data_IF_759160709228
#
_entry.id   IF_759160709228
#
_cell.length_a   1.000
_cell.length_b   1.000
_cell.length_c   1.000
_cell.angle_alpha   90.00
_cell.angle_beta   90.00
_cell.angle_gamma   90.00
#
_symmetry.space_group_name_H-M   'P 1'
#
loop_
_entity.id
_entity.type
_entity.pdbx_description
1 polymer ?
#
# COMPACT_ATOMS: atom_id res chain seq x y z
N UNK A 1 15.16 -7.31 26.42
CA UNK A 1 15.21 -8.88 25.88
C UNK A 1 14.90 -8.69 24.79
N UNK A 2 15.77 -9.03 23.67
CA UNK A 2 15.49 -8.32 22.04
C UNK A 2 14.74 -9.31 21.75
N UNK A 3 13.83 -9.06 20.87
CA UNK A 3 12.18 -9.74 20.33
C UNK A 3 12.60 -10.70 19.30
N UNK A 4 14.10 -11.16 19.13
CA UNK A 4 14.49 -12.18 17.65
C UNK A 4 15.65 -12.88 18.24
N UNK A 5 16.18 -13.04 19.82
CA UNK A 5 17.00 -14.06 20.55
C UNK A 5 17.14 -15.03 19.84
N UNK A 6 16.45 -15.81 19.01
CA UNK A 6 16.36 -16.77 18.06
C UNK A 6 17.15 -16.81 16.97
N UNK A 7 17.51 -15.69 16.36
CA UNK A 7 18.07 -15.22 15.79
C UNK A 7 19.98 -16.32 15.49
N UNK A 8 20.34 -15.58 17.11
CA UNK A 8 22.15 -15.99 16.95
C UNK A 8 21.79 -17.76 17.72
N UNK A 9 20.64 -18.00 17.72
CA UNK A 9 20.57 -19.76 17.60
C UNK A 9 20.62 -20.37 16.57
N UNK A 10 19.95 -19.40 15.57
CA UNK A 10 19.26 -20.63 14.30
C UNK A 10 20.74 -20.58 13.81
N UNK A 11 21.63 -19.49 13.64
CA UNK A 11 22.80 -19.59 13.29
C UNK A 11 23.96 -20.34 13.96
N UNK A 12 24.17 -20.28 15.38
CA UNK A 12 24.47 -21.05 16.01
C UNK A 12 24.18 -23.09 15.35
N UNK A 13 22.99 -23.17 15.63
CA UNK A 13 22.58 -24.17 15.40
C UNK A 13 23.42 -25.19 13.80
N UNK A 14 23.20 -24.21 12.96
CA UNK A 14 23.42 -24.46 11.37
C UNK A 14 25.16 -24.64 11.75
N UNK A 15 25.62 -23.66 12.07
CA UNK A 15 27.14 -23.55 11.66
C UNK A 15 27.98 -24.19 12.92
N UNK A 16 27.61 -24.61 13.84
CA UNK A 16 28.52 -25.39 15.11
C UNK A 16 27.84 -26.88 14.88
N UNK A 17 26.32 -26.98 14.98
CA UNK A 17 26.12 -28.34 14.82
C UNK A 17 25.34 -29.30 13.45
N UNK A 18 26.00 -28.60 12.80
CA UNK A 18 25.68 -28.59 10.84
C UNK A 18 24.46 -29.21 11.08
N UNK A 19 23.08 -28.81 11.59
CA UNK A 19 21.70 -29.21 11.58
C UNK A 19 21.37 -28.59 9.98
N UNK A 20 20.67 -29.19 9.91
CA UNK A 20 19.43 -28.88 8.36
C UNK A 20 18.40 -27.46 9.32
N UNK A 21 18.66 -26.94 8.49
CA UNK A 21 17.24 -25.34 8.23
C UNK A 21 16.15 -26.03 9.01
N UNK A 22 15.72 -27.35 8.72
CA UNK A 22 14.13 -28.22 8.63
C UNK A 22 14.50 -29.06 10.57
N UNK A 23 15.50 -29.16 10.71
CA UNK A 23 15.76 -29.43 12.18
C UNK A 23 15.72 -28.30 12.89
N UNK A 24 16.48 -26.99 12.99
CA UNK A 24 16.54 -25.92 13.55
C UNK A 24 15.46 -25.72 13.69
N UNK A 25 14.25 -25.54 12.22
CA UNK A 25 12.92 -24.36 12.67
C UNK A 25 11.56 -25.49 13.71
N UNK A 26 12.43 -27.19 13.61
CA UNK A 26 11.61 -27.61 14.42
C UNK A 26 11.53 -27.51 15.94
N UNK A 27 13.31 -27.44 16.18
CA UNK A 27 13.95 -27.39 18.10
C UNK A 27 13.68 -25.86 18.41
N UNK A 28 13.21 -24.83 17.70
CA UNK A 28 13.42 -23.45 17.98
C UNK A 28 11.93 -23.50 18.05
N UNK A 29 10.73 -24.33 17.22
CA UNK A 29 9.32 -23.76 17.12
C UNK A 29 8.75 -23.00 16.02
N UNK A 30 9.90 -22.83 15.11
CA UNK A 30 9.39 -21.75 14.29
C UNK A 30 9.35 -21.92 12.67
N UNK A 31 8.51 -21.39 12.17
CA UNK A 31 8.02 -21.66 10.63
C UNK A 31 9.21 -21.99 9.85
N UNK A 32 9.50 -23.35 9.17
CA UNK A 32 10.01 -23.01 7.61
C UNK A 32 11.09 -21.90 7.04
N UNK A 33 9.75 -21.50 6.66
CA UNK A 33 9.86 -20.28 5.79
C UNK A 33 10.59 -19.23 6.77
N UNK A 34 10.65 -19.08 8.27
CA UNK A 34 11.24 -18.03 8.79
C UNK A 34 12.82 -18.35 8.57
N UNK A 35 13.07 -19.68 9.12
CA UNK A 35 14.22 -19.89 8.84
C UNK A 35 14.76 -19.49 7.59
N UNK A 36 14.46 -20.00 6.48
CA UNK A 36 14.95 -19.99 5.15
C UNK A 36 14.82 -18.34 4.61
N UNK A 37 14.12 -17.38 5.16
CA UNK A 37 14.09 -16.24 4.71
C UNK A 37 14.72 -15.67 5.57
N UNK A 38 15.72 -16.03 7.09
CA UNK A 38 16.69 -15.60 7.82
C UNK A 38 17.72 -15.61 6.80
N UNK A 39 18.35 -17.14 6.55
CA UNK A 39 19.54 -17.65 5.86
C UNK A 39 19.28 -16.68 4.87
N UNK A 40 18.24 -16.35 3.85
CA UNK A 40 18.37 -15.89 2.41
C UNK A 40 18.93 -14.48 2.40
N UNK A 41 18.62 -13.88 4.10
CA UNK A 41 18.69 -12.26 4.19
C UNK A 41 19.95 -12.11 4.60
N UNK A 42 20.60 -13.40 5.14
CA UNK A 42 22.03 -13.02 5.59
C UNK A 42 23.23 -13.45 4.72
N UNK A 43 22.86 -14.17 3.72
CA UNK A 43 23.50 -14.34 2.30
C UNK A 43 23.61 -13.29 1.15
N UNK A 44 22.51 -12.59 1.52
CA UNK A 44 22.07 -11.08 0.39
C UNK A 44 22.75 -10.09 1.85
N UNK A 45 22.98 -10.19 2.96
CA UNK A 45 23.87 -8.92 3.23
C UNK A 45 24.93 -9.41 3.65
N UNK A 46 25.80 -10.62 3.06
CA UNK A 46 27.22 -10.76 3.35
C UNK A 46 27.58 -10.85 5.15
N UNK A 47 26.84 -11.18 5.64
CA UNK A 47 26.63 -11.71 7.26
C UNK A 47 28.01 -12.95 7.27
N UNK A 48 28.90 -12.54 8.14
CA UNK A 48 30.21 -13.82 7.76
C UNK A 48 29.74 -14.23 9.45
N UNK A 49 29.42 -15.46 9.86
CA UNK A 49 29.46 -15.68 11.43
C UNK A 49 30.48 -16.14 11.65
N UNK A 50 30.94 -16.32 12.96
CA UNK A 50 30.20 -15.34 14.26
C UNK A 50 29.96 -14.01 14.16
N UNK A 51 28.61 -13.75 14.66
CA UNK A 51 28.30 -12.10 14.78
C UNK A 51 27.78 -11.72 16.25
N UNK A 52 27.95 -10.45 16.79
CA UNK A 52 26.96 -10.31 17.62
C UNK A 52 25.41 -10.14 17.49
N UNK A 53 24.98 -10.84 18.50
CA UNK A 53 22.82 -10.25 18.19
C UNK A 53 22.60 -8.85 17.93
N UNK A 54 22.83 -7.97 18.49
CA UNK A 54 22.37 -6.54 17.74
C UNK A 54 22.93 -6.47 16.77
N UNK A 55 24.34 -6.46 16.07
CA UNK A 55 24.66 -6.61 14.83
C UNK A 55 23.61 -7.39 13.57
N UNK A 56 23.70 -8.20 14.06
CA UNK A 56 22.83 -9.62 13.35
C UNK A 56 21.52 -9.03 13.18
N UNK A 57 20.37 -8.65 14.22
CA UNK A 57 19.30 -8.19 14.29
C UNK A 57 19.40 -7.07 13.43
N UNK A 58 20.51 -5.99 13.21
CA UNK A 58 20.25 -4.54 12.60
C UNK A 58 20.18 -4.73 10.83
N UNK A 59 21.15 -5.81 11.01
CA UNK A 59 22.36 -6.12 9.38
C UNK A 59 20.83 -6.99 8.80
N UNK A 60 19.94 -7.87 9.39
CA UNK A 60 19.03 -8.85 8.54
C UNK A 60 17.76 -8.42 8.53
N UNK A 61 17.42 -7.44 10.02
CA UNK A 61 16.05 -6.84 9.96
C UNK A 61 16.04 -5.54 10.39
N UNK A 62 17.11 -4.58 9.54
CA UNK A 62 16.83 -3.05 9.95
C UNK A 62 15.29 -2.31 10.03
N UNK A 63 15.11 -2.27 10.82
CA UNK A 63 14.22 -1.93 11.75
C UNK A 63 13.12 -0.46 10.42
N UNK A 64 12.19 -0.84 10.34
CA UNK A 64 11.60 -0.03 9.57
C UNK A 64 11.59 1.65 9.66
N UNK A 65 12.59 2.43 9.52
CA UNK A 65 13.34 3.79 10.18
C UNK A 65 11.23 4.01 10.70
N UNK A 66 11.55 4.54 11.76
CA UNK A 66 10.67 5.30 12.61
C UNK A 66 11.32 6.62 11.80
N UNK A 67 9.93 7.55 11.26
CA UNK A 67 10.56 9.02 11.07
C UNK A 67 10.71 9.31 11.78
N UNK A 68 11.81 9.71 12.38
CA UNK A 68 11.97 10.40 13.37
C UNK A 68 12.04 11.80 13.17
N UNK A 69 11.02 12.35 12.97
CA UNK A 69 10.86 13.89 13.64
C UNK A 69 11.37 14.25 14.44
N UNK A 70 12.25 14.52 14.63
CA UNK A 70 12.78 15.78 15.42
C UNK A 70 13.83 16.18 15.54
N UNK A 71 15.04 17.19 15.46
CA UNK A 71 15.88 17.63 15.67
C UNK A 71 17.08 17.77 15.32
N UNK A 72 17.57 18.52 14.16
CA UNK A 72 18.28 19.34 13.86
C UNK A 72 19.92 18.78 13.30
N UNK A 73 20.62 19.11 12.54
CA UNK A 73 21.16 18.86 11.64
C UNK A 73 22.91 18.96 12.52
N UNK A 74 24.46 18.59 12.50
CA UNK A 74 25.57 19.18 12.35
C UNK A 74 25.88 19.44 10.27
N UNK A 75 26.78 20.22 10.61
CA UNK A 75 27.22 20.96 9.75
C UNK A 75 28.01 20.10 8.40
N UNK A 76 28.18 19.78 6.96
CA UNK A 76 29.12 19.51 6.08
C UNK A 76 29.97 18.52 5.63
N UNK A 77 29.74 17.40 4.74
CA UNK A 77 30.27 17.26 3.78
C UNK A 77 29.89 16.83 2.83
N UNK A 78 30.19 17.28 2.32
CA UNK A 78 30.20 17.20 0.48
C UNK A 78 30.82 16.34 -0.02
N UNK A 79 29.60 15.55 -0.71
CA UNK A 79 30.10 13.97 -1.77
C UNK A 79 29.02 14.37 -2.22
N UNK A 80 29.06 14.40 -4.20
CA UNK A 80 28.21 14.30 -4.59
C UNK A 80 27.80 12.87 -4.84
N UNK A 81 26.99 12.52 -3.54
CA UNK A 81 26.02 10.83 -4.04
C UNK A 81 25.03 11.21 -4.28
N UNK A 82 24.88 10.90 -5.47
CA UNK A 82 23.06 10.85 -6.22
C UNK A 82 22.72 9.42 -5.14
N UNK A 83 21.44 10.01 -4.16
CA UNK A 83 20.64 8.53 -3.35
C UNK A 83 19.88 8.01 -5.00
N UNK A 84 20.08 7.19 -5.41
CA UNK A 84 19.64 6.08 -5.90
C UNK A 84 19.06 5.31 -5.29
N UNK A 85 17.33 5.46 -5.23
CA UNK A 85 16.32 4.71 -4.62
C UNK A 85 16.68 3.55 -4.66
N UNK A 86 16.60 2.68 -3.59
CA UNK A 86 16.74 0.90 -3.85
C UNK A 86 15.30 0.91 -4.42
N UNK A 87 15.88 0.35 -5.66
CA UNK A 87 14.90 -0.31 -6.59
C UNK A 87 13.58 -1.29 -6.11
N UNK A 88 12.63 -1.33 -5.53
CA UNK A 88 12.02 -1.61 -4.55
C UNK A 88 10.98 -2.63 -6.12
N UNK A 89 11.41 -4.01 -5.50
CA UNK A 89 10.90 -5.51 -6.29
C UNK A 89 9.51 -5.24 -6.92
N UNK A 90 9.61 -5.16 -8.41
CA UNK A 90 8.35 -4.09 -9.38
C UNK A 90 6.73 -4.29 -8.17
N UNK A 91 7.54 -2.95 -7.69
CA UNK A 91 5.83 -2.15 -7.76
C UNK A 91 4.90 -2.67 -8.49
N UNK A 92 4.08 -2.77 -8.30
CA UNK A 92 2.31 -3.43 -9.00
C UNK A 92 2.36 -1.74 -10.16
N UNK A 93 2.22 -1.91 -11.29
CA UNK A 93 1.81 -0.87 -11.96
C UNK A 93 1.14 -0.04 -11.49
N UNK A 94 1.44 1.03 -11.01
CA UNK A 94 0.92 2.12 -10.31
C UNK A 94 0.47 2.69 -11.50
N UNK A 95 -1.13 2.40 -11.50
CA UNK A 95 -2.06 3.44 -13.42
C UNK A 95 -2.12 5.00 -12.45
N UNK A 96 -1.86 5.82 -13.54
CA UNK A 96 -2.46 6.89 -12.85
C UNK A 96 -3.75 6.99 -12.89
N UNK A 97 -3.89 7.77 -11.67
CA UNK A 97 -5.82 8.29 -11.01
C UNK A 97 -6.57 8.76 -12.14
N UNK A 98 -6.31 9.28 -13.01
CA UNK A 98 -6.96 9.68 -14.17
C UNK A 98 -7.26 8.68 -15.31
N UNK A 99 -6.56 7.75 -15.24
CA UNK A 99 -6.71 6.05 -16.40
C UNK A 99 -7.67 5.59 -15.41
N UNK A 100 -7.01 5.32 -14.28
CA UNK A 100 -8.31 4.35 -13.47
C UNK A 100 -9.55 4.88 -13.44
N UNK A 101 -10.06 6.45 -13.39
CA UNK A 101 -10.95 6.81 -13.60
C UNK A 101 -11.75 7.11 -15.12
N UNK A 102 -11.13 7.17 -15.94
CA UNK A 102 -11.68 6.68 -17.30
C UNK A 102 -11.58 5.76 -17.34
N UNK A 103 -11.51 5.08 -17.07
CA UNK A 103 -11.66 3.07 -17.40
C UNK A 103 -12.95 2.94 -16.72
N UNK A 104 -13.20 3.08 -15.48
CA UNK A 104 -14.11 2.89 -15.19
C UNK A 104 -15.27 3.85 -15.19
N UNK A 105 -15.30 5.03 -15.54
CA UNK A 105 -16.13 5.38 -16.16
C UNK A 105 -16.66 5.32 -17.84
N UNK A 106 -15.70 4.44 -18.52
CA UNK A 106 -16.08 3.75 -19.24
C UNK A 106 -16.79 2.56 -19.18
N UNK A 107 -16.44 1.84 -18.08
CA UNK A 107 -16.85 0.21 -17.92
C UNK A 107 -18.53 0.85 -16.97
N UNK A 108 -18.76 1.82 -16.46
CA UNK A 108 -20.30 1.78 -16.11
C UNK A 108 -21.34 2.47 -17.20
N UNK A 109 -20.61 2.65 -18.61
CA UNK A 109 -21.49 2.74 -19.65
C UNK A 109 -22.58 1.03 -20.09
N UNK A 110 -23.97 1.25 -20.00
CA UNK A 110 -24.74 -0.02 -20.57
C UNK A 110 -24.12 -0.43 -21.25
N UNK A 111 -23.85 -1.94 -21.53
CA UNK A 111 -23.46 -3.02 -23.15
C UNK A 111 -22.00 -2.84 -22.80
N UNK A 112 -21.05 -2.85 -22.02
CA UNK A 112 -19.64 -2.39 -21.99
C UNK A 112 -19.14 -4.01 -20.92
N UNK A 113 -18.68 -4.30 -22.11
CA UNK A 113 -18.07 -5.75 -20.93
C UNK A 113 -16.98 -5.41 -20.32
N UNK A 114 -16.66 -5.15 -18.85
CA UNK A 114 -15.29 -5.16 -18.30
C UNK A 114 -14.04 -5.94 -18.62
N UNK A 115 -14.42 -7.51 -19.01
CA UNK A 115 -13.14 -8.05 -19.75
C UNK A 115 -12.61 -7.45 -20.78
N UNK A 116 -13.17 -7.01 -22.02
CA UNK A 116 -13.10 -7.22 -23.46
C UNK A 116 -12.47 -5.51 -22.69
N UNK A 117 -12.93 -4.68 -22.18
CA UNK A 117 -12.40 -3.64 -21.65
C UNK A 117 -11.12 -3.04 -21.51
N UNK A 118 -10.58 -4.26 -20.51
CA UNK A 118 -9.27 -4.66 -19.66
C UNK A 118 -8.87 -5.04 -20.56
N UNK A 119 -8.67 -5.73 -21.47
CA UNK A 119 -7.86 -6.56 -22.24
C UNK A 119 -7.12 -5.37 -23.91
N UNK A 120 -8.51 -4.54 -23.79
CA UNK A 120 -8.28 -3.80 -24.80
C UNK A 120 -7.14 -2.84 -24.20
N UNK A 121 -6.80 -2.37 -23.11
CA UNK A 121 -6.12 -1.82 -22.46
C UNK A 121 -5.34 -2.18 -21.65
N UNK A 122 -4.67 -3.64 -21.88
CA UNK A 122 -3.51 -4.15 -21.53
C UNK A 122 -3.82 -4.80 -19.77
N UNK A 123 -4.56 -4.57 -19.25
CA UNK A 123 -4.69 -4.21 -17.75
C UNK A 123 -5.77 -5.94 -17.17
N UNK A 124 -5.49 -6.19 -16.10
CA UNK A 124 -6.28 -6.92 -15.70
C UNK A 124 -7.35 -6.77 -15.14
N UNK A 125 -8.38 -7.64 -15.79
CA UNK A 125 -9.91 -7.06 -15.39
C UNK A 125 -10.73 -7.65 -14.02
N UNK A 126 -10.03 -8.42 -12.88
CA UNK A 126 -10.29 -8.21 -11.86
C UNK A 126 -9.62 -6.70 -11.01
N UNK A 127 -8.86 -6.18 -11.63
CA UNK A 127 -8.02 -4.86 -11.01
C UNK A 127 -9.33 -3.87 -11.75
N UNK A 128 -10.04 -3.81 -12.89
CA UNK A 128 -10.76 -2.71 -13.14
C UNK A 128 -12.09 -3.10 -12.69
N UNK A 129 -12.53 -4.53 -11.66
CA UNK A 129 -13.16 -4.81 -11.04
C UNK A 129 -13.75 -4.14 -9.89
N UNK A 130 -12.00 -4.00 -9.53
CA UNK A 130 -11.44 -3.18 -7.76
C UNK A 130 -11.93 -1.72 -7.85
N UNK A 131 -11.33 -1.26 -9.25
CA UNK A 131 -11.76 0.05 -9.56
C UNK A 131 -13.20 0.76 -9.33
N UNK A 132 -14.16 -0.16 -10.10
CA UNK A 132 -15.41 0.31 -10.03
C UNK A 132 -15.63 0.16 -8.42
N UNK A 133 -15.91 -0.40 -7.78
CA UNK A 133 -15.83 -0.84 -6.12
C UNK A 133 -15.38 0.38 -5.55
N UNK A 134 -14.20 0.65 -5.82
CA UNK A 134 -13.77 1.86 -5.14
C UNK A 134 -13.92 3.42 -5.59
N UNK A 135 -14.88 3.19 -6.85
CA UNK A 135 -15.79 4.61 -7.19
C UNK A 135 -16.71 4.79 -6.72
N UNK A 136 -17.72 3.55 -7.09
CA UNK A 136 -18.74 3.20 -6.14
C UNK A 136 -18.82 3.85 -4.46
N UNK A 137 -17.78 3.44 -3.78
CA UNK A 137 -17.71 4.08 -2.18
C UNK A 137 -16.70 5.44 -2.44
N UNK A 138 -16.81 5.90 -3.66
CA UNK A 138 -15.79 7.74 -3.30
C UNK A 138 -14.57 7.12 -3.42
N UNK A 139 -13.85 5.96 -3.20
CA UNK A 139 -12.79 5.92 -2.56
C UNK A 139 -11.48 6.32 -3.82
N UNK A 140 -12.07 6.07 -5.06
CA UNK A 140 -11.61 6.53 -6.69
C UNK A 140 -11.70 7.27 -6.97
N UNK A 141 -10.99 8.67 -6.61
CA UNK A 141 -11.05 10.05 -7.17
C UNK A 141 -10.66 10.96 -6.49
N UNK A 142 -10.54 12.51 -6.71
CA UNK A 142 -10.27 13.37 -5.73
C UNK A 142 -10.92 13.77 -4.57
N UNK A 143 -10.76 14.22 -3.84
CA UNK A 143 -12.02 14.36 -2.90
C UNK A 143 -13.53 14.95 -3.43
N UNK A 144 -14.80 14.54 -4.16
CA UNK A 144 -15.49 15.45 -4.91
C UNK A 144 -15.49 16.34 -4.13
N UNK A 145 -15.64 17.83 -4.32
CA UNK A 145 -16.36 19.04 -4.16
C UNK A 145 -17.88 18.81 -4.31
N UNK A 146 -18.28 18.97 -3.23
CA UNK A 146 -19.45 18.52 -2.90
C UNK A 146 -20.37 19.46 -4.08
N UNK A 147 -20.48 18.59 -5.10
CA UNK A 147 -21.61 19.62 -5.66
C UNK A 147 -22.94 19.90 -5.44
N UNK A 148 -23.21 21.50 -5.36
CA UNK A 148 -24.32 21.94 -5.16
C UNK A 148 -25.34 21.35 -5.54
N UNK A 149 -26.54 20.47 -4.54
CA UNK A 149 -27.23 19.63 -4.58
C UNK A 149 -28.17 20.54 -5.21
N UNK A 150 -28.81 21.07 -6.08
CA UNK A 150 -29.82 21.77 -6.47
C UNK A 150 -30.94 21.38 -5.64
N UNK A 151 -31.63 21.27 -4.74
CA UNK A 151 -32.69 20.88 -4.66
C UNK A 151 -34.13 21.37 -5.82
N UNK A 152 -35.02 20.52 -6.14
CA UNK A 152 -36.33 20.79 -6.48
C UNK A 152 -36.92 21.67 -5.96
N UNK A 153 -37.36 23.28 -5.99
CA UNK A 153 -38.15 23.80 -5.07
C UNK A 153 -39.10 23.70 -6.21
N UNK A 154 -40.45 23.74 -5.34
CA UNK A 154 -42.22 23.79 -6.37
C UNK A 154 -42.80 25.18 -5.78
N UNK A 155 -42.87 25.31 -6.71
CA UNK A 155 -43.59 26.94 -6.87
C UNK A 155 -44.69 27.06 -6.86
N UNK A 156 -45.52 26.78 -5.46
CA UNK A 156 -46.59 26.68 -5.72
C UNK A 156 -47.77 28.28 -6.05
N UNK A 157 -47.99 28.24 -6.79
CA UNK A 157 -48.94 29.26 -7.52
C UNK A 157 -49.89 29.58 -6.32
N UNK A 158 -49.52 30.84 -5.95
CA UNK A 158 -50.65 31.22 -4.94
C UNK A 158 -51.95 31.84 -5.81
N UNK A 159 -53.06 31.34 -5.48
CA UNK A 159 -54.12 31.87 -6.33
C UNK A 159 -54.89 32.96 -5.82
N UNK A 160 -55.04 33.79 -7.30
CA UNK A 160 -54.99 35.26 -6.94
C UNK A 160 -56.52 35.69 -5.67
N UNK A 161 -56.36 36.19 -5.33
CA UNK A 161 -57.85 37.12 -3.79
C UNK A 161 -58.81 37.07 -4.96
N UNK A 162 -60.03 36.93 -4.47
CA UNK A 162 -61.16 37.53 -5.20
C UNK A 162 -61.62 38.75 -5.20
N UNK A 163 -62.17 40.05 -6.23
CA UNK A 163 -62.23 40.90 -5.65
C UNK A 163 -63.08 41.26 -5.03
N UNK A 164 -62.67 42.37 -3.82
CA UNK A 164 -63.94 42.96 -3.02
C UNK A 164 -65.09 43.68 -4.13
N UNK A 165 -65.94 43.29 -4.18
CA UNK A 165 -67.31 44.12 -4.70
C UNK A 165 -67.62 44.59 -3.69
N UNK A 166 -67.38 45.92 -3.84
CA UNK A 166 -68.13 47.40 -3.52
C UNK A 166 -69.22 47.23 -4.06
N UNK A 167 -70.73 47.09 -2.90
CA UNK A 167 -71.74 48.62 -3.83
C UNK A 167 -72.99 47.89 -2.73
N UNK A 168 -73.44 49.54 -2.53
CA UNK A 168 -74.37 49.79 -1.80
C UNK A 168 -75.10 48.87 -0.63
#
# INVERSE_FOLDING_TARGET
MSERAWLIEVFRLHYQEQLSQNRIAKQLGLPRSTVNSCFQRATRAGVRWPVNELTLERTLYPGKKRSRSSASPPLQASITAVPSKPKRRGRRPNFPQAFKLALVKQSMQPGVSTARLAREHGINDNLLFNWRNLYKQGRLGPPLPAEPCLLPVELEDVPSPPPITEAD
#
